data_IF_874825506399
#
_entry.id   IF_874825506399
#
_cell.length_a   1.000
_cell.length_b   1.000
_cell.length_c   1.000
_cell.angle_alpha   90.00
_cell.angle_beta   90.00
_cell.angle_gamma   90.00
#
_symmetry.space_group_name_H-M   'P 1'
#
loop_
_entity.id
_entity.type
_entity.pdbx_description
1 polymer ?
#
# COMPACT_ATOMS: atom_id res chain seq x y z
N UNK A 1 14.94 -21.48 10.08
CA UNK A 1 14.91 -21.26 9.06
C UNK A 1 13.15 -20.88 9.62
N UNK A 2 12.72 -19.23 9.10
CA UNK A 2 11.38 -18.96 9.16
C UNK A 2 11.01 -18.59 7.74
N UNK A 3 10.35 -19.70 7.56
CA UNK A 3 9.54 -19.18 6.07
C UNK A 3 8.71 -17.53 6.11
N UNK A 4 8.88 -16.80 5.07
CA UNK A 4 8.03 -15.73 4.66
C UNK A 4 6.54 -16.33 4.30
N UNK A 5 5.85 -15.80 4.94
CA UNK A 5 4.25 -16.49 3.87
C UNK A 5 3.98 -15.73 3.20
N UNK A 6 3.86 -15.78 2.14
CA UNK A 6 3.26 -15.18 0.69
C UNK A 6 2.09 -14.13 0.77
N UNK A 7 2.43 -12.97 0.99
CA UNK A 7 1.50 -11.96 1.12
C UNK A 7 0.46 -12.00 0.03
N UNK A 8 -0.86 -12.17 0.89
CA UNK A 8 -2.58 -11.98 -0.10
C UNK A 8 -2.54 -10.48 -0.05
N UNK A 9 -3.65 -10.51 -0.90
CA UNK A 9 -4.47 -8.68 -1.15
C UNK A 9 -4.53 -8.27 0.43
N UNK A 10 -5.24 -8.95 1.48
CA UNK A 10 -5.28 -8.17 2.84
C UNK A 10 -3.89 -7.69 3.55
N UNK A 11 -2.64 -8.66 3.49
CA UNK A 11 -1.28 -7.78 3.61
C UNK A 11 -1.02 -6.85 2.79
N UNK A 12 -0.94 -7.19 1.80
CA UNK A 12 -0.96 -5.72 1.38
C UNK A 12 -1.77 -4.57 1.12
N UNK A 13 -2.75 -4.61 1.91
CA UNK A 13 -4.22 -3.52 1.94
C UNK A 13 -3.19 -2.87 3.18
N UNK A 14 -2.62 -4.05 4.22
CA UNK A 14 -2.56 -3.92 5.66
C UNK A 14 -1.00 -2.77 5.58
N UNK A 15 -0.24 -3.29 4.66
CA UNK A 15 1.33 -2.43 4.45
C UNK A 15 0.81 -1.08 4.25
N UNK A 16 -0.26 -0.92 3.07
CA UNK A 16 -0.35 0.28 2.39
C UNK A 16 -1.17 1.34 3.29
N UNK A 17 -1.62 0.53 4.51
CA UNK A 17 -2.68 1.94 5.44
C UNK A 17 -2.19 1.90 6.65
N UNK A 18 -1.43 0.39 7.88
CA UNK A 18 -1.41 0.41 9.01
C UNK A 18 0.37 1.05 9.61
N UNK A 19 1.33 0.50 9.00
CA UNK A 19 3.02 0.90 9.22
C UNK A 19 2.80 2.84 9.47
N UNK A 20 4.28 3.06 10.10
CA UNK A 20 3.87 4.12 10.29
C UNK A 20 4.97 5.14 8.60
N UNK A 21 5.43 3.67 8.05
CA UNK A 21 5.81 4.53 7.28
C UNK A 21 5.00 4.19 5.66
N UNK A 22 4.15 3.95 5.98
CA UNK A 22 3.76 3.35 4.88
C UNK A 22 3.27 4.22 3.50
N UNK A 23 2.75 3.89 2.33
CA UNK A 23 3.13 4.74 1.17
C UNK A 23 1.98 5.73 1.62
N UNK A 24 0.61 5.65 1.71
CA UNK A 24 -0.35 6.34 1.46
C UNK A 24 -0.32 7.46 2.73
N UNK A 25 0.50 7.26 3.70
CA UNK A 25 1.31 8.04 4.59
C UNK A 25 1.62 9.47 3.90
N UNK A 26 2.81 8.89 3.14
CA UNK A 26 3.89 9.23 3.15
C UNK A 26 3.62 10.21 1.36
N UNK A 27 2.63 9.61 0.86
CA UNK A 27 1.53 10.70 -0.32
C UNK A 27 0.69 11.45 0.30
N UNK A 28 0.12 11.02 1.51
CA UNK A 28 -0.45 12.40 1.96
C UNK A 28 0.01 13.39 2.23
N UNK A 29 0.91 13.26 3.46
CA UNK A 29 2.18 14.22 3.49
C UNK A 29 2.91 14.79 2.38
N UNK A 30 3.11 14.41 1.31
CA UNK A 30 3.75 15.20 0.21
C UNK A 30 2.81 15.83 -0.66
N UNK A 31 0.86 15.50 -0.41
CA UNK A 31 0.42 16.10 -1.30
C UNK A 31 -0.20 17.44 -0.63
N UNK A 32 -0.11 17.46 1.27
CA UNK A 32 -0.52 17.96 2.16
C UNK A 32 0.87 19.56 2.56
N UNK A 33 1.78 19.07 1.99
CA UNK A 33 3.03 20.28 1.44
C UNK A 33 2.58 20.96 0.51
N UNK A 34 2.08 20.58 -0.73
CA UNK A 34 1.54 21.44 -1.93
C UNK A 34 0.17 22.05 -1.46
N UNK A 35 -0.47 21.91 -0.66
CA UNK A 35 -1.83 22.47 -0.23
C UNK A 35 -2.96 21.56 -0.64
N UNK A 36 -2.50 20.53 -1.11
CA UNK A 36 -4.03 19.62 -1.12
C UNK A 36 -4.31 18.44 -0.26
N UNK A 37 -5.61 18.09 -0.34
CA UNK A 37 -5.71 17.05 -0.05
C UNK A 37 -5.82 15.70 -0.97
N UNK A 38 -5.33 14.75 -0.58
CA UNK A 38 -5.59 12.97 -1.31
C UNK A 38 -6.23 12.56 -0.05
N UNK A 39 -6.71 11.51 -0.26
CA UNK A 39 -7.83 10.40 -0.02
C UNK A 39 -7.72 8.92 -1.12
N UNK A 40 -7.83 7.85 -0.28
CA UNK A 40 -7.76 6.28 -0.75
C UNK A 40 -8.95 6.10 0.02
N UNK A 41 -9.67 5.50 -1.09
CA UNK A 41 -10.66 4.43 -1.37
C UNK A 41 -10.40 3.28 -0.79
N UNK A 42 -11.52 2.64 0.18
CA UNK A 42 -10.76 0.82 0.57
C UNK A 42 -10.92 0.23 -0.57
N UNK A 43 -11.91 0.90 -1.91
CA UNK A 43 -11.29 -0.41 -3.07
C UNK A 43 -10.32 0.09 -3.94
N UNK A 44 -10.29 1.25 -3.82
CA UNK A 44 -9.08 1.58 -4.74
C UNK A 44 -7.50 1.25 -4.05
N UNK A 45 -7.62 0.97 -2.86
CA UNK A 45 -6.20 0.36 -2.09
C UNK A 45 -6.38 -0.86 -2.43
N UNK A 46 -7.19 -1.77 -2.66
CA UNK A 46 -7.76 -2.93 -2.74
C UNK A 46 -6.89 -3.65 -4.20
N UNK A 47 -7.77 -2.40 -5.31
CA UNK A 47 -7.02 -2.66 -6.93
C UNK A 47 -5.99 -2.48 -7.00
N UNK A 48 -5.33 -1.25 -5.78
CA UNK A 48 -4.06 -1.38 -5.97
C UNK A 48 -2.90 -2.64 -5.32
N UNK A 49 -3.77 -3.39 -4.23
CA UNK A 49 -2.80 -4.80 -3.78
C UNK A 49 -3.31 -5.95 -4.89
N UNK A 50 -4.05 -5.94 -5.11
CA UNK A 50 -4.56 -7.11 -6.25
C UNK A 50 -3.28 -6.84 -7.53
N UNK A 51 -3.54 -5.93 -7.78
CA UNK A 51 -2.53 -5.34 -9.42
C UNK A 51 -0.95 -5.43 -8.54
N UNK A 52 -0.75 -5.35 -7.67
CA UNK A 52 0.87 -5.47 -6.96
C UNK A 52 1.02 -7.06 -7.12
N UNK A 53 -0.11 -7.54 -6.80
CA UNK A 53 0.50 -9.18 -6.67
C UNK A 53 0.41 -9.91 -7.77
N UNK A 54 0.01 -9.21 -8.77
CA UNK A 54 -0.08 -9.72 -10.58
C UNK A 54 1.01 -9.86 -10.92
N UNK A 55 2.04 -8.41 -11.00
CA UNK A 55 3.13 -8.26 -11.02
C UNK A 55 4.12 -8.88 -10.35
N UNK A 56 4.20 -9.73 -9.35
CA UNK A 56 5.05 -10.86 -8.51
C UNK A 56 5.50 -9.60 -8.33
N UNK A 57 5.62 -8.62 -7.85
CA UNK A 57 6.73 -7.87 -7.40
C UNK A 57 6.66 -8.29 -5.76
N UNK A 58 5.32 -8.36 -4.78
CA UNK A 58 5.28 -8.22 -3.99
C UNK A 58 5.04 -6.79 -2.82
N UNK A 59 5.37 -6.76 -1.73
CA UNK A 59 5.42 -5.33 -0.55
C UNK A 59 5.97 -4.29 -1.93
N UNK A 60 7.47 -4.72 -2.72
CA UNK A 60 8.00 -3.72 -3.20
C UNK A 60 7.76 -3.16 -5.02
N UNK A 61 6.83 -3.77 -5.44
CA UNK A 61 6.03 -3.29 -6.58
C UNK A 61 4.74 -2.61 -6.20
N UNK A 62 4.61 -2.24 -4.83
CA UNK A 62 3.97 -0.86 -4.04
C UNK A 62 3.96 0.51 -4.77
#
# INVERSE_FOLDING_TARGET
IAPLTPLDEDALVRILTEPRNALTRQYHKLFEMEGAGLEFTPESLREIAKKAKERDTGARGL
#
